data_IF_114683261054
#
_entry.id   IF_114683261054
#
_cell.length_a   1.000
_cell.length_b   1.000
_cell.length_c   1.000
_cell.angle_alpha   90.00
_cell.angle_beta   90.00
_cell.angle_gamma   90.00
#
_symmetry.space_group_name_H-M   'P 1'
#
loop_
_entity.id
_entity.type
_entity.pdbx_description
1 polymer ?
#
# COMPACT_ATOMS: atom_id res chain seq x y z
N UNK A 1 -17.87 22.66 61.84
CA UNK A 1 -17.76 21.23 61.42
C UNK A 1 -18.30 21.23 59.74
N UNK A 2 -17.30 20.46 59.13
CA UNK A 2 -17.53 19.80 57.85
C UNK A 2 -17.19 21.19 56.73
N UNK A 3 -15.83 20.59 56.25
CA UNK A 3 -15.13 21.44 54.98
C UNK A 3 -15.20 19.99 54.01
N UNK A 4 -16.17 20.17 53.01
CA UNK A 4 -16.28 19.26 51.83
C UNK A 4 -14.84 19.58 50.88
N UNK A 5 -13.95 18.54 50.89
CA UNK A 5 -12.93 18.72 49.58
C UNK A 5 -13.85 17.87 48.55
N UNK A 6 -13.70 18.55 47.39
CA UNK A 6 -14.49 18.36 46.18
C UNK A 6 -13.01 17.73 45.62
N UNK A 7 -13.54 16.24 45.03
CA UNK A 7 -12.45 15.54 44.53
C UNK A 7 -12.93 15.45 42.68
N UNK A 8 -12.44 16.31 42.03
CA UNK A 8 -12.77 16.40 40.53
C UNK A 8 -11.65 15.38 39.94
N UNK A 9 -12.25 13.83 40.23
CA UNK A 9 -11.26 12.59 39.01
C UNK A 9 -11.34 13.35 37.07
N UNK A 10 -9.89 13.07 37.25
CA UNK A 10 -9.99 14.12 35.59
C UNK A 10 -9.64 12.58 35.03
N UNK A 11 -10.35 11.88 34.00
CA UNK A 11 -10.63 10.68 33.50
C UNK A 11 -9.61 10.60 32.01
N UNK A 12 -8.52 10.31 32.61
CA UNK A 12 -7.35 10.38 31.13
C UNK A 12 -7.58 9.47 30.15
N UNK A 13 -8.92 9.54 29.16
CA UNK A 13 -8.95 8.61 28.04
C UNK A 13 -7.09 8.52 27.20
N UNK A 14 -6.93 7.27 27.03
CA UNK A 14 -5.90 7.61 26.25
C UNK A 14 -6.34 7.23 24.89
N UNK A 15 -6.28 7.94 24.09
CA UNK A 15 -6.72 7.97 22.57
C UNK A 15 -5.63 6.38 21.92
N UNK A 16 -6.40 5.59 21.45
CA UNK A 16 -5.38 4.27 20.88
C UNK A 16 -5.40 4.94 19.32
N UNK A 17 -3.82 5.78 18.43
CA UNK A 17 -3.82 5.91 17.04
C UNK A 17 -3.94 4.49 16.56
N UNK A 18 -5.05 3.56 15.57
CA UNK A 18 -4.83 2.84 14.82
C UNK A 18 -4.28 3.26 13.23
N UNK A 19 -3.40 2.64 12.82
CA UNK A 19 -2.50 2.28 11.27
C UNK A 19 -4.33 2.71 10.40
N UNK A 20 -3.98 3.63 9.80
CA UNK A 20 -5.38 3.74 8.51
C UNK A 20 -4.28 3.14 7.38
N UNK A 21 -5.26 2.63 6.65
CA UNK A 21 -4.89 1.74 5.18
C UNK A 21 -4.30 2.75 4.55
N UNK A 22 -3.33 2.66 3.85
CA UNK A 22 -2.72 3.01 2.25
C UNK A 22 -3.40 2.83 1.69
N UNK A 23 -4.39 3.67 0.70
CA UNK A 23 -5.17 2.96 -0.19
C UNK A 23 -4.52 3.74 -1.98
N UNK A 24 -5.00 2.95 -2.77
CA UNK A 24 -5.00 3.41 -3.94
C UNK A 24 -5.81 4.75 -4.05
N UNK A 25 -5.87 5.68 -4.44
CA UNK A 25 -6.38 7.23 -4.28
C UNK A 25 -7.30 7.66 -5.54
N UNK A 26 -6.16 7.35 -7.13
CA UNK A 26 -6.91 7.49 -7.97
C UNK A 26 -6.17 6.10 -9.11
N UNK A 27 -6.37 6.75 -10.56
CA UNK A 27 -6.10 5.82 -11.55
C UNK A 27 -7.53 4.87 -11.64
N UNK A 28 -7.11 3.88 -12.44
CA UNK A 28 -8.34 3.02 -12.84
C UNK A 28 -8.38 1.32 -11.62
N UNK A 29 -8.83 2.07 -10.48
CA UNK A 29 -9.18 1.00 -9.86
C UNK A 29 -10.22 0.06 -9.67
N UNK A 30 -9.67 -1.01 -9.14
CA UNK A 30 -10.88 -2.02 -9.29
C UNK A 30 -10.90 -2.65 -7.88
N UNK A 31 -12.07 -3.34 -7.48
CA UNK A 31 -11.63 -4.56 -6.16
C UNK A 31 -10.88 -5.63 -6.41
N UNK A 32 -10.35 -6.31 -5.62
CA UNK A 32 -9.05 -7.38 -5.23
C UNK A 32 -9.69 -8.36 -5.86
N UNK A 33 -9.73 -8.53 -7.12
CA UNK A 33 -10.51 -9.99 -7.92
C UNK A 33 -9.94 -11.41 -7.29
N UNK A 34 -10.65 -12.36 -7.52
CA UNK A 34 -10.88 -13.91 -6.70
C UNK A 34 -9.68 -14.16 -7.35
N UNK A 35 -8.70 -13.71 -8.58
CA UNK A 35 -7.60 -14.01 -9.57
C UNK A 35 -7.14 -13.29 -10.50
N UNK A 36 -5.74 -13.27 -10.59
CA UNK A 36 -5.25 -12.50 -11.15
C UNK A 36 -4.41 -13.38 -12.03
N UNK A 37 -4.54 -14.43 -12.45
CA UNK A 37 -4.28 -15.40 -13.91
C UNK A 37 -4.75 -15.02 -15.21
N UNK A 38 -3.90 -14.70 -16.37
CA UNK A 38 -4.19 -14.22 -17.44
C UNK A 38 -5.62 -15.42 -17.64
N UNK A 39 -6.37 -14.82 -18.74
CA UNK A 39 -7.40 -15.24 -19.48
C UNK A 39 -8.93 -15.79 -18.50
N UNK A 40 -9.62 -14.65 -18.99
CA UNK A 40 -10.85 -14.97 -18.26
C UNK A 40 -11.77 -16.81 -18.16
N UNK A 41 -11.16 -17.24 -19.26
CA UNK A 41 -11.69 -18.43 -19.74
C UNK A 41 -10.87 -19.75 -18.86
N UNK A 42 -9.92 -19.56 -17.96
CA UNK A 42 -9.10 -19.93 -17.21
C UNK A 42 -9.15 -19.42 -15.64
N UNK A 43 -10.56 -19.05 -15.48
CA UNK A 43 -10.96 -18.18 -14.38
C UNK A 43 -9.93 -16.75 -14.15
N UNK A 44 -9.27 -16.72 -14.88
CA UNK A 44 -8.41 -15.14 -14.80
C UNK A 44 -9.00 -13.83 -14.68
N UNK A 45 -8.06 -12.49 -14.87
CA UNK A 45 -8.62 -11.27 -14.92
C UNK A 45 -8.09 -10.90 -16.27
N UNK A 46 -9.11 -10.32 -17.25
CA UNK A 46 -9.11 -9.60 -18.27
C UNK A 46 -9.13 -7.87 -17.85
N UNK A 47 -8.68 -7.08 -18.51
CA UNK A 47 -8.56 -5.58 -18.93
C UNK A 47 -8.88 -5.13 -19.92
N UNK A 48 -8.88 -4.13 -20.35
CA UNK A 48 -9.11 -3.67 -21.36
C UNK A 48 -7.75 -2.28 -21.03
N UNK A 49 -6.96 -1.89 -20.01
CA UNK A 49 -6.54 -1.03 -19.77
C UNK A 49 -5.99 -1.08 -18.61
N UNK A 50 -4.46 -1.02 -17.72
CA UNK A 50 -3.83 -0.78 -16.40
C UNK A 50 -5.15 -0.63 -15.27
N UNK A 51 -5.06 -1.74 -14.52
CA UNK A 51 -5.88 -1.82 -13.52
C UNK A 51 -4.67 -1.94 -12.29
N UNK A 52 -5.48 -1.41 -11.25
CA UNK A 52 -5.02 -1.16 -9.83
C UNK A 52 -5.73 -1.87 -9.14
N UNK A 53 -5.77 -2.13 -7.78
CA UNK A 53 -6.03 -2.67 -6.48
C UNK A 53 -5.88 -2.59 -5.47
N UNK A 54 -5.87 -2.42 -4.06
CA UNK A 54 -5.29 -2.57 -3.05
C UNK A 54 -5.03 -4.13 -2.18
N UNK A 55 -4.27 -4.65 -1.82
CA UNK A 55 -3.93 -5.75 -1.71
C UNK A 55 -4.12 -5.49 0.03
N UNK A 56 -3.01 -6.80 0.63
CA UNK A 56 -2.96 -6.53 2.42
C UNK A 56 -2.02 -5.05 2.23
N UNK A 57 -3.08 -4.27 3.65
CA UNK A 57 -2.98 -3.18 4.58
C UNK A 57 -2.24 -3.03 5.74
N UNK A 58 -1.69 -2.31 5.55
CA UNK A 58 -0.94 -2.04 7.20
C UNK A 58 0.07 -3.53 7.77
N UNK A 59 0.64 -3.89 6.85
CA UNK A 59 1.77 -5.45 7.11
C UNK A 59 2.58 -4.98 7.84
N UNK A 60 3.18 -5.61 9.26
CA UNK A 60 4.25 -5.33 9.79
C UNK A 60 5.48 -6.71 9.11
N UNK A 61 6.27 -5.99 8.32
CA UNK A 61 7.63 -6.83 7.93
C UNK A 61 8.26 -7.64 9.15
N UNK A 62 8.23 -8.69 8.81
CA UNK A 62 9.05 -9.61 9.88
C UNK A 62 10.46 -9.87 9.10
N UNK A 63 10.38 -9.98 7.98
CA UNK A 63 11.95 -10.07 7.68
C UNK A 63 12.19 -8.76 6.76
N UNK A 64 13.28 -8.70 5.72
CA UNK A 64 13.34 -7.76 4.82
C UNK A 64 12.95 -8.36 3.37
N UNK A 65 12.15 -7.05 2.81
CA UNK A 65 11.74 -8.02 1.57
C UNK A 65 12.68 -7.03 0.12
N UNK A 66 13.04 -7.48 -0.65
CA UNK A 66 13.46 -6.91 -1.99
C UNK A 66 12.78 -6.04 -2.84
N UNK A 67 13.33 -5.32 -3.69
CA UNK A 67 12.35 -4.32 -4.48
C UNK A 67 13.48 -4.00 -5.62
N UNK A 68 13.01 -3.38 -6.37
CA UNK A 68 13.48 -3.23 -7.63
C UNK A 68 15.03 -2.07 -7.11
N UNK A 69 16.00 -2.64 -7.51
CA UNK A 69 17.27 -1.93 -6.85
C UNK A 69 16.90 -1.33 -5.53
N UNK A 70 16.46 -2.31 -4.36
CA UNK A 70 16.55 -1.75 -2.61
C UNK A 70 16.26 -3.32 -2.05
N UNK A 71 15.82 -2.39 -1.02
CA UNK A 71 15.40 -3.44 0.14
C UNK A 71 14.51 -2.84 1.36
N UNK A 72 13.53 -3.12 1.67
CA UNK A 72 12.74 -2.56 2.94
C UNK A 72 13.13 -3.23 3.93
N UNK A 73 13.40 -2.59 4.95
CA UNK A 73 13.85 -3.70 6.39
C UNK A 73 12.84 -4.12 6.87
N UNK A 74 12.98 -5.15 7.63
CA UNK A 74 12.27 -6.14 8.77
C UNK A 74 11.84 -4.62 9.66
N UNK A 75 10.67 -4.72 10.04
CA UNK A 75 9.80 -4.13 11.65
C UNK A 75 9.18 -2.91 10.78
N UNK A 76 9.71 -2.52 9.13
CA UNK A 76 8.65 -1.67 8.66
C UNK A 76 7.29 -2.11 8.40
N UNK A 77 6.41 -1.18 8.46
CA UNK A 77 4.80 -1.32 8.35
C UNK A 77 4.14 -1.00 7.05
N UNK A 78 3.93 -1.57 5.93
CA UNK A 78 3.55 -1.39 4.56
C UNK A 78 2.10 -1.71 4.23
N UNK A 79 2.05 -1.34 3.16
CA UNK A 79 1.04 -1.37 2.23
C UNK A 79 1.22 -1.65 1.00
N UNK A 80 0.96 -2.71 0.46
CA UNK A 80 0.77 -3.06 -0.66
C UNK A 80 -0.31 -3.19 -2.14
N UNK A 81 -0.08 -3.39 -3.22
CA UNK A 81 -1.15 -2.70 -4.11
C UNK A 81 -0.90 -3.62 -5.48
N UNK A 82 -1.06 -4.32 -6.24
CA UNK A 82 -1.12 -4.68 -7.92
C UNK A 82 -1.46 -3.84 -9.09
N UNK A 83 -0.86 -3.14 -9.50
CA UNK A 83 -0.76 -3.30 -11.01
C UNK A 83 -1.27 -4.28 -12.17
N UNK A 84 -1.67 -4.40 -12.67
CA UNK A 84 -1.76 -4.93 -14.01
C UNK A 84 -2.39 -4.78 -15.20
N UNK A 85 -2.20 -5.49 -16.31
CA UNK A 85 -2.66 -5.76 -17.69
C UNK A 85 -2.78 -6.73 -18.41
N UNK A 86 -3.74 -7.57 -18.29
CA UNK A 86 -4.19 -8.66 -18.91
C UNK A 86 -5.01 -8.27 -19.79
N UNK A 87 -4.48 -8.51 -21.26
CA UNK A 87 -5.23 -8.48 -22.43
C UNK A 87 -5.51 -10.12 -22.87
N UNK A 88 -7.09 -10.14 -23.23
CA UNK A 88 -7.57 -11.53 -24.25
C UNK A 88 -7.09 -11.42 -25.39
N UNK A 89 -6.25 -12.67 -25.80
CA UNK A 89 -5.29 -12.81 -27.28
C UNK A 89 -4.33 -12.36 -27.61
N UNK A 90 -3.39 -13.06 -28.71
CA UNK A 90 -2.23 -12.71 -28.68
C UNK A 90 -2.11 -11.04 -29.07
N UNK A 91 -2.87 -10.24 -29.52
CA UNK A 91 -2.64 -8.88 -29.83
C UNK A 91 -1.77 -7.95 -29.02
N UNK A 92 -1.15 -7.13 -29.93
CA UNK A 92 -0.11 -6.40 -28.78
C UNK A 92 -0.96 -5.11 -28.27
N UNK A 93 -0.99 -5.47 -26.89
CA UNK A 93 -1.73 -3.60 -26.34
C UNK A 93 -0.46 -2.85 -25.62
N UNK A 94 -0.53 -1.76 -25.68
CA UNK A 94 0.32 -0.50 -24.90
C UNK A 94 -0.77 -0.08 -24.23
N UNK A 95 -0.54 0.36 -22.83
CA UNK A 95 -1.03 1.26 -22.12
C UNK A 95 -0.55 1.88 -21.22
N UNK A 96 -0.97 3.38 -20.55
CA UNK A 96 -0.31 4.46 -19.75
C UNK A 96 -1.04 3.80 -18.64
N UNK A 97 -0.52 4.59 -17.23
CA UNK A 97 -1.24 4.67 -16.09
C UNK A 97 -0.94 5.30 -15.22
N UNK A 98 -1.53 6.50 -14.72
CA UNK A 98 -0.69 6.92 -13.60
C UNK A 98 -2.20 6.63 -12.24
N UNK A 99 -0.90 5.97 -11.12
CA UNK A 99 -1.96 5.20 -9.73
C UNK A 99 -0.74 6.77 -9.00
N UNK A 100 -2.11 7.59 -7.80
CA UNK A 100 -1.30 7.61 -6.99
C UNK A 100 -2.13 7.00 -5.40
N UNK A 101 -1.65 7.23 -4.45
CA UNK A 101 -1.41 6.42 -3.22
C UNK A 101 -1.26 7.24 -2.03
N UNK A 102 -2.14 7.55 -1.17
CA UNK A 102 -2.07 8.16 0.01
C UNK A 102 -0.64 7.82 0.99
N UNK A 103 0.00 6.86 0.99
CA UNK A 103 1.40 6.78 1.31
C UNK A 103 2.57 6.80 0.31
N UNK A 104 3.36 7.39 0.76
CA UNK A 104 4.79 6.97 0.32
C UNK A 104 5.42 5.71 -0.54
N UNK A 105 5.84 5.89 -1.78
CA UNK A 105 5.84 4.63 -1.95
C UNK A 105 7.41 4.28 -1.83
N UNK A 106 7.60 2.86 -1.17
CA UNK A 106 8.81 2.42 -0.62
C UNK A 106 9.41 1.73 -1.75
N UNK A 107 9.02 1.18 -2.59
CA UNK A 107 9.28 0.24 -3.58
C UNK A 107 8.32 -0.36 -4.83
N UNK A 108 8.41 -0.98 -5.98
CA UNK A 108 7.57 -1.77 -6.87
C UNK A 108 8.83 -2.54 -7.19
N UNK A 109 8.31 -3.69 -7.75
CA UNK A 109 8.46 -4.90 -7.85
C UNK A 109 7.90 -5.32 -9.11
N UNK A 110 9.33 -5.11 -10.03
CA UNK A 110 8.62 -5.31 -11.35
C UNK A 110 9.47 -6.09 -12.20
N UNK A 111 10.23 -7.17 -11.44
CA UNK A 111 11.15 -7.89 -12.33
C UNK A 111 10.29 -8.96 -13.68
N UNK A 112 11.31 -8.61 -14.83
CA UNK A 112 10.58 -9.15 -15.61
C UNK A 112 10.37 -10.98 -15.63
N UNK A 113 10.62 -11.45 -14.52
CA UNK A 113 9.91 -13.16 -14.25
C UNK A 113 9.38 -12.93 -13.13
N UNK A 114 9.03 -11.43 -12.37
CA UNK A 114 7.76 -11.34 -11.52
C UNK A 114 8.44 -12.18 -10.24
N UNK A 115 9.47 -12.75 -10.11
CA UNK A 115 10.06 -13.06 -8.64
C UNK A 115 10.25 -12.86 -7.58
N UNK A 116 10.22 -11.11 -7.45
CA UNK A 116 10.07 -10.52 -6.33
C UNK A 116 8.60 -10.47 -5.97
N UNK A 117 7.61 -10.52 -6.66
CA UNK A 117 6.37 -10.15 -6.66
C UNK A 117 5.99 -11.44 -5.85
N UNK A 118 6.51 -12.87 -6.85
CA UNK A 118 5.64 -14.00 -6.65
C UNK A 118 6.12 -14.57 -4.93
N UNK A 119 7.26 -14.01 -4.38
CA UNK A 119 8.06 -14.45 -3.33
C UNK A 119 7.28 -14.00 -2.05
N UNK A 120 6.42 -12.68 -2.63
CA UNK A 120 6.29 -12.21 -1.12
C UNK A 120 4.82 -12.26 -0.79
N UNK A 121 3.99 -12.83 -2.40
CA UNK A 121 2.37 -13.29 -2.11
C UNK A 121 1.67 -13.21 -1.17
N UNK A 122 2.07 -14.40 -0.32
CA UNK A 122 1.44 -14.71 1.26
C UNK A 122 1.88 -13.96 1.99
N UNK A 123 2.92 -12.96 2.13
CA UNK A 123 2.69 -11.88 2.86
C UNK A 123 1.98 -10.51 2.80
N UNK A 124 2.15 -10.13 1.53
CA UNK A 124 1.30 -8.74 0.60
C UNK A 124 -0.32 -9.05 -0.17
N UNK A 125 0.18 -10.18 -0.63
CA UNK A 125 -1.23 -10.76 -1.56
C UNK A 125 -2.71 -10.26 -0.87
N UNK A 126 -3.49 -9.89 -1.60
CA UNK A 126 -5.03 -9.51 -1.09
C UNK A 126 -5.87 -11.37 -0.95
N UNK A 127 -6.13 -11.32 0.24
CA UNK A 127 -6.63 -12.14 0.79
C UNK A 127 -7.96 -12.58 0.05
N UNK A 128 -7.89 -14.22 -0.03
CA UNK A 128 -8.90 -14.19 -1.57
C UNK A 128 -8.62 -14.39 -2.88
N UNK A 129 -7.71 -13.55 -3.09
CA UNK A 129 -7.10 -13.54 -4.43
C UNK A 129 -6.15 -14.48 -5.28
N UNK A 130 -6.35 -15.24 -6.01
CA UNK A 130 -5.64 -16.37 -6.53
C UNK A 130 -4.45 -15.44 -7.40
N UNK A 131 -3.34 -15.89 -7.08
CA UNK A 131 -1.97 -15.25 -7.43
C UNK A 131 -1.12 -16.45 -8.57
N UNK A 132 -1.06 -16.47 -9.72
CA UNK A 132 0.12 -17.58 -10.51
C UNK A 132 1.28 -17.42 -9.44
N UNK A 133 2.23 -18.01 -9.82
CA UNK A 133 3.63 -18.57 -9.57
C UNK A 133 4.54 -17.38 -10.36
N UNK A 134 5.99 -17.15 -10.75
CA UNK A 134 6.67 -16.49 -11.21
C UNK A 134 6.72 -17.37 -12.58
N UNK A 135 6.86 -16.69 -13.86
CA UNK A 135 7.00 -17.33 -15.13
C UNK A 135 7.66 -15.97 -15.70
N UNK A 136 7.90 -16.49 -17.12
CA UNK A 136 8.60 -15.62 -18.11
C UNK A 136 7.56 -14.85 -18.75
N UNK A 137 7.68 -13.21 -18.30
CA UNK A 137 7.33 -12.02 -19.02
C UNK A 137 6.14 -12.19 -18.07
N UNK A 138 6.02 -11.99 -16.84
CA UNK A 138 4.84 -11.41 -15.59
C UNK A 138 5.54 -10.21 -15.31
N UNK A 139 6.60 -9.40 -15.54
CA UNK A 139 6.89 -8.10 -14.73
C UNK A 139 7.20 -7.48 -16.03
N UNK A 140 7.78 -6.33 -15.81
CA UNK A 140 8.27 -5.18 -17.07
C UNK A 140 9.65 -6.16 -17.34
N UNK A 141 9.29 -5.93 -18.96
CA UNK A 141 10.58 -6.32 -19.90
C UNK A 141 11.50 -5.42 -20.46
N UNK A 142 11.40 -3.87 -20.29
CA UNK A 142 11.93 -3.14 -21.08
C UNK A 142 11.71 -2.81 -21.95
N UNK A 143 12.06 -1.95 -22.60
CA UNK A 143 11.46 -0.61 -23.62
C UNK A 143 10.98 -0.09 -23.39
N UNK A 144 9.51 -0.77 -23.86
CA UNK A 144 7.95 0.18 -23.31
C UNK A 144 7.43 0.30 -22.29
N UNK A 145 8.14 -0.66 -21.61
CA UNK A 145 7.75 -1.14 -20.70
C UNK A 145 8.80 -0.16 -19.20
N UNK A 146 8.05 -0.08 -18.16
CA UNK A 146 8.73 0.77 -17.10
C UNK A 146 7.91 1.99 -16.62
N UNK A 147 7.82 2.42 -15.80
CA UNK A 147 7.36 3.61 -14.44
C UNK A 147 8.76 4.61 -14.36
N UNK A 148 8.15 5.56 -13.69
CA UNK A 148 8.60 6.69 -12.81
C UNK A 148 8.02 6.62 -11.52
N UNK A 149 8.71 6.76 -10.84
CA UNK A 149 7.97 7.09 -9.64
C UNK A 149 8.36 8.31 -9.14
N UNK A 150 7.64 9.24 -8.55
CA UNK A 150 7.47 10.93 -7.80
C UNK A 150 6.62 10.77 -7.21
N UNK A 151 7.47 11.00 -5.53
CA UNK A 151 6.43 10.84 -3.99
C UNK A 151 5.71 9.70 -4.20
N UNK A 152 4.58 9.69 -3.70
CA UNK A 152 3.52 8.97 -3.87
C UNK A 152 2.56 8.78 -5.07
N UNK A 153 3.19 8.92 -6.29
CA UNK A 153 2.75 8.38 -7.47
C UNK A 153 3.28 7.86 -8.46
N UNK A 154 2.99 6.77 -8.63
CA UNK A 154 3.80 5.95 -9.96
C UNK A 154 3.17 6.28 -11.17
N UNK A 155 3.71 6.42 -12.26
CA UNK A 155 3.22 6.61 -14.03
C UNK A 155 4.04 5.33 -14.77
N UNK A 156 2.90 4.59 -14.98
CA UNK A 156 3.57 3.26 -15.31
C UNK A 156 2.93 3.02 -16.55
N UNK A 157 4.05 2.43 -17.59
CA UNK A 157 3.83 1.88 -18.86
C UNK A 157 3.96 0.13 -19.25
N UNK A 158 2.94 -0.64 -20.03
CA UNK A 158 3.12 -1.99 -20.63
C UNK A 158 2.39 -2.22 -21.82
N UNK A 159 3.38 -3.10 -22.42
CA UNK A 159 3.16 -3.69 -23.24
C UNK A 159 3.32 -5.44 -23.31
N UNK A 160 1.93 -5.69 -23.69
CA UNK A 160 1.01 -7.05 -23.43
C UNK A 160 0.83 -7.44 -24.85
N UNK A 161 0.89 -9.16 -24.74
CA UNK A 161 0.71 -9.44 -25.90
C UNK A 161 -0.12 -11.14 -25.34
N UNK A 162 0.58 -12.12 -24.36
CA UNK A 162 0.39 -12.52 -23.51
C UNK A 162 1.28 -13.62 -23.19
N UNK A 163 1.48 -13.94 -22.00
CA UNK A 163 0.65 -13.18 -20.55
C UNK A 163 0.68 -12.10 -20.38
N UNK A 164 0.12 -11.36 -19.60
CA UNK A 164 0.01 -10.06 -19.25
C UNK A 164 1.01 -9.67 -18.55
N UNK A 165 0.81 -8.37 -17.91
CA UNK A 165 1.74 -7.70 -17.12
C UNK A 165 1.91 -7.87 -15.40
N UNK A 166 2.25 -7.65 -14.58
CA UNK A 166 2.07 -7.67 -13.25
C UNK A 166 2.98 -6.64 -12.54
N UNK A 167 2.92 -5.98 -11.70
CA UNK A 167 3.89 -5.06 -10.87
C UNK A 167 3.02 -4.89 -9.09
N UNK A 168 3.59 -4.94 -8.78
CA UNK A 168 3.32 -4.68 -6.98
C UNK A 168 4.50 -3.30 -6.30
N UNK A 169 3.22 -2.58 -6.27
CA UNK A 169 3.34 -1.42 -5.38
C UNK A 169 3.76 -1.71 -4.33
N UNK A 170 4.31 -1.06 -3.63
CA UNK A 170 4.79 -1.14 -1.76
C UNK A 170 4.62 0.22 -1.16
N UNK A 171 4.06 0.68 -0.52
CA UNK A 171 3.54 2.14 0.36
C UNK A 171 3.81 1.85 1.37
N UNK A 172 4.25 3.21 1.92
CA UNK A 172 4.61 3.30 3.50
C UNK A 172 3.11 3.20 4.45
N UNK A 173 2.88 2.16 5.09
CA UNK A 173 1.38 2.34 5.82
C UNK A 173 1.50 3.85 6.51
N UNK A 174 0.10 4.57 6.29
CA UNK A 174 -0.09 5.92 6.86
C UNK A 174 -0.43 5.15 8.48
N UNK A 175 -0.25 5.80 9.17
CA UNK A 175 0.05 5.12 10.65
C UNK A 175 0.06 6.83 11.40
N UNK A 176 -0.91 7.04 11.75
CA UNK A 176 -1.61 8.10 12.58
C UNK A 176 -0.83 8.76 13.81
N UNK A 177 -0.62 9.83 13.58
CA UNK A 177 0.73 10.22 14.04
C UNK A 177 -0.13 10.11 16.03
N UNK A 178 1.34 9.62 16.21
CA UNK A 178 0.65 9.12 17.97
C UNK A 178 0.05 10.13 18.85
N UNK A 179 -1.11 9.98 19.18
CA UNK A 179 -1.43 10.40 20.17
C UNK A 179 -1.10 11.41 21.37
N UNK A 180 0.38 10.79 21.59
CA UNK A 180 1.44 11.62 22.21
C UNK A 180 1.45 12.76 21.79
N UNK A 181 1.69 13.03 20.55
CA UNK A 181 1.62 15.06 20.31
C UNK A 181 0.54 15.67 20.59
N UNK A 182 -1.05 15.12 20.22
CA UNK A 182 -2.12 15.45 20.89
C UNK A 182 -2.00 15.66 22.53
N UNK A 183 -1.46 14.87 23.02
CA UNK A 183 -0.84 14.42 24.58
C UNK A 183 -0.19 15.20 25.33
N UNK A 184 0.76 15.70 24.61
CA UNK A 184 1.76 16.57 24.81
C UNK A 184 1.39 18.27 24.56
N UNK A 185 0.48 18.27 23.54
CA UNK A 185 0.39 19.73 22.84
C UNK A 185 -1.31 20.10 24.12
N UNK A 186 -1.52 19.36 24.85
CA UNK A 186 -2.72 19.52 26.09
C UNK A 186 -2.08 19.63 27.04
N UNK A 187 -1.24 18.74 27.69
CA UNK A 187 0.12 18.78 28.57
C UNK A 187 0.83 20.51 28.71
N UNK A 188 0.80 20.80 28.00
CA UNK A 188 1.50 22.18 27.81
C UNK A 188 0.29 23.33 27.74
N UNK A 189 -0.52 22.87 27.10
CA UNK A 189 -1.72 23.63 27.38
C UNK A 189 -2.57 23.66 29.01
N UNK A 190 -2.51 22.07 29.77
CA UNK A 190 -2.65 22.36 30.83
C UNK A 190 -1.58 23.09 32.43
N UNK A 191 -0.47 22.66 31.95
CA UNK A 191 0.75 24.02 32.33
C UNK A 191 0.35 24.99 32.48
N UNK A 192 0.17 25.65 31.22
CA UNK A 192 0.10 27.12 30.84
C UNK A 192 -1.11 27.82 31.41
N UNK A 193 -2.50 27.13 31.59
CA UNK A 193 -3.69 27.53 32.05
C UNK A 193 -2.91 27.16 33.65
N UNK A 194 -2.64 26.06 34.39
CA UNK A 194 -2.27 26.02 35.43
C UNK A 194 -1.28 27.30 36.39
N UNK A 195 -0.84 27.78 35.83
CA UNK A 195 -0.53 29.24 36.02
C UNK A 195 -0.96 30.26 36.48
N UNK A 196 -1.60 30.51 35.33
CA UNK A 196 -2.23 31.82 35.63
C UNK A 196 -3.76 31.82 37.04
N UNK A 197 -3.65 30.51 37.71
CA UNK A 197 -4.65 30.94 38.66
C UNK A 197 -3.55 30.61 40.03
N UNK A 198 -2.74 31.36 39.79
CA UNK A 198 -1.66 31.41 41.49
C UNK A 198 -1.82 32.99 42.19
N UNK A 199 -3.01 33.68 41.58
CA UNK A 199 -2.84 35.15 42.49
C UNK A 199 -4.13 35.21 43.63
#
# INVERSE_FOLDING_TARGET
MKNLISLSAVLLGAAIALPSNATLISGNTIAAPGSVVDDAAEGGAENTMIQGFNERQNVTLLDAITVDGATIAAGTIVSSHMLFLNTRGRSLVEREGLFDFDGIILGVMSDSLGLLEAATNDLLGALGTFYPGNFSARGLEGGFDGYTVTGNSINVQMRVTEPGDWIRVVTAANVPEPATLALLGLGLVGIGTSRKTSK
#
